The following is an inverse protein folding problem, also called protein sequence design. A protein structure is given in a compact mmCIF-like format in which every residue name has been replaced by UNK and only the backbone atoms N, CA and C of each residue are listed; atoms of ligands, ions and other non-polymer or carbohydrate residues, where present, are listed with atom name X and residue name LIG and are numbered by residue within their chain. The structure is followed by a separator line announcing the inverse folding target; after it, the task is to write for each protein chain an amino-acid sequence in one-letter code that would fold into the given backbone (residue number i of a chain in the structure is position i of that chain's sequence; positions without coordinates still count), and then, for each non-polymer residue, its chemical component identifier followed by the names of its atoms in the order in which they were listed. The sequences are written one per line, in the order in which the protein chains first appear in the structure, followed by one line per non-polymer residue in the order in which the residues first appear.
data_IF_890972145032
#
_entry.id   IF_890972145032
#
_cell.length_a   1.000
_cell.length_b   1.000
_cell.length_c   1.000
_cell.angle_alpha   90.00
_cell.angle_beta   90.00
_cell.angle_gamma   90.00
#
_symmetry.space_group_name_H-M   'P 1'
#
loop_
_entity.id
_entity.type
_entity.pdbx_description
1 polymer ?
#
# COMPACT_ATOMS: atom_id res chain seq x y z
N UNK A 1 29.49 5.31 6.70
CA UNK A 1 29.94 4.78 7.84
C UNK A 1 29.64 6.22 8.45
N UNK A 2 28.64 7.40 8.87
CA UNK A 2 28.14 9.07 8.97
C UNK A 2 27.87 8.43 10.87
N UNK A 3 28.62 8.35 11.60
CA UNK A 3 28.38 8.89 12.95
C UNK A 3 28.10 9.83 13.39
N UNK A 4 26.92 9.51 13.38
CA UNK A 4 25.72 10.95 14.33
C UNK A 4 26.15 10.82 15.78
N UNK A 5 27.37 11.14 16.30
CA UNK A 5 27.53 11.38 17.51
C UNK A 5 26.97 12.80 17.84
N UNK A 6 26.08 13.06 18.72
CA UNK A 6 25.11 14.20 19.36
C UNK A 6 26.16 15.09 20.14
N UNK A 7 26.89 16.07 20.27
CA UNK A 7 27.32 16.70 20.74
C UNK A 7 26.39 17.02 21.63
N UNK A 8 26.46 17.01 22.75
CA UNK A 8 25.77 17.43 23.93
C UNK A 8 25.69 19.08 24.06
N UNK A 9 24.71 19.00 24.16
CA UNK A 9 24.45 21.01 24.09
C UNK A 9 23.43 21.35 25.40
N UNK A 10 23.40 22.19 26.15
CA UNK A 10 22.88 22.63 27.15
C UNK A 10 21.28 23.20 26.62
N UNK A 11 21.08 23.55 25.22
CA UNK A 11 20.28 23.99 24.89
C UNK A 11 19.16 23.21 24.82
N UNK A 12 19.41 21.61 24.50
CA UNK A 12 19.14 20.28 24.63
C UNK A 12 18.16 19.79 25.68
N UNK A 13 18.78 20.21 26.79
CA UNK A 13 17.93 19.73 28.33
C UNK A 13 16.95 19.43 28.39
N UNK A 14 15.66 20.55 27.94
CA UNK A 14 14.48 20.54 27.94
C UNK A 14 14.02 20.37 26.46
N UNK A 15 13.18 18.49 26.48
CA UNK A 15 12.35 17.94 25.12
C UNK A 15 11.47 19.60 24.54
N UNK A 16 11.91 19.76 23.71
CA UNK A 16 10.68 20.67 22.86
C UNK A 16 9.31 20.10 22.74
N UNK A 17 8.52 20.78 22.93
CA UNK A 17 7.27 20.02 22.70
C UNK A 17 6.55 20.11 21.55
N UNK A 18 6.94 18.50 20.96
CA UNK A 18 6.42 18.06 19.63
C UNK A 18 4.90 18.63 19.47
N UNK A 19 4.74 19.44 18.88
CA UNK A 19 3.21 19.81 18.40
C UNK A 19 2.89 18.77 17.54
N UNK A 20 2.02 18.06 17.79
CA UNK A 20 0.94 16.97 16.80
C UNK A 20 0.50 17.88 15.80
N UNK A 21 1.23 17.26 14.47
CA UNK A 21 0.06 17.49 13.79
C UNK A 21 -1.69 17.84 13.73
N UNK A 22 -1.94 18.55 13.39
CA UNK A 22 -3.36 18.29 13.62
C UNK A 22 -3.96 17.45 12.40
N UNK A 23 -4.88 16.16 12.96
CA UNK A 23 -5.42 15.40 12.34
C UNK A 23 -5.76 15.90 10.90
N UNK A 24 -5.47 14.83 9.60
CA UNK A 24 -6.19 15.65 7.98
C UNK A 24 -7.39 15.46 8.18
N UNK A 25 -8.32 16.09 7.20
CA UNK A 25 -9.76 16.26 7.15
C UNK A 25 -9.82 14.79 6.68
N UNK A 26 -11.45 14.33 7.35
CA UNK A 26 -11.62 12.82 6.06
C UNK A 26 -12.48 13.31 5.08
N UNK A 27 -11.50 12.60 4.25
CA UNK A 27 -12.28 12.50 2.76
C UNK A 27 -14.03 12.28 3.00
N UNK A 28 -13.84 13.48 2.11
CA UNK A 28 -15.35 13.74 1.62
C UNK A 28 -16.02 13.58 0.05
N UNK A 29 -16.69 12.46 -0.30
CA UNK A 29 -16.99 12.71 -1.61
C UNK A 29 -17.35 13.48 -2.49
N UNK A 30 -16.81 13.23 -4.25
CA UNK A 30 -16.81 14.75 -5.02
C UNK A 30 -18.39 14.77 -5.23
N UNK A 31 -19.28 13.63 -5.04
CA UNK A 31 -20.47 13.50 -5.43
C UNK A 31 -21.91 14.28 -3.88
N UNK A 32 -21.16 14.31 -2.61
CA UNK A 32 -22.53 14.69 -1.31
C UNK A 32 -22.53 16.12 -1.48
N UNK A 33 -22.38 16.73 -3.14
CA UNK A 33 -23.16 18.24 -2.91
C UNK A 33 -24.40 17.76 -3.61
N UNK A 34 -23.95 17.08 -4.64
CA UNK A 34 -24.99 16.27 -5.69
C UNK A 34 -26.27 15.47 -5.01
N UNK A 35 -25.78 14.64 -4.01
CA UNK A 35 -26.74 13.67 -3.44
C UNK A 35 -27.84 14.63 -2.63
N UNK A 36 -26.87 15.36 -2.25
CA UNK A 36 -28.05 16.30 -0.57
C UNK A 36 -28.85 17.20 -1.83
N UNK A 37 -28.57 17.68 -3.16
CA UNK A 37 -29.41 18.44 -3.81
C UNK A 37 -30.68 17.71 -3.90
N UNK A 38 -30.36 16.39 -5.03
CA UNK A 38 -31.20 15.94 -5.38
C UNK A 38 -32.33 15.14 -4.34
N UNK A 39 -31.70 14.81 -3.19
CA UNK A 39 -32.96 14.45 -2.00
C UNK A 39 -33.37 15.51 -1.75
N UNK A 40 -32.98 16.78 -1.42
CA UNK A 40 -33.73 17.99 -1.39
C UNK A 40 -34.58 18.41 -2.71
N UNK A 41 -34.33 18.25 -3.64
CA UNK A 41 -35.16 18.53 -4.57
C UNK A 41 -36.90 18.10 -4.92
N UNK A 42 -37.14 16.68 -4.21
CA UNK A 42 -38.13 16.24 -4.10
C UNK A 42 -38.78 16.30 -2.47
N UNK A 43 -38.50 17.46 -1.90
CA UNK A 43 -38.62 17.50 -0.69
C UNK A 43 -39.26 19.02 -0.28
N UNK A 44 -40.51 18.82 -0.71
CA UNK A 44 -41.35 19.88 -0.60
C UNK A 44 -41.28 20.23 0.58
N UNK A 45 -41.80 21.67 1.17
CA UNK A 45 -42.57 21.50 2.70
C UNK A 45 -43.70 21.47 2.53
N UNK A 46 -44.37 21.32 3.69
CA UNK A 46 -45.84 20.68 4.06
C UNK A 46 -46.70 20.03 2.71
N UNK A 47 -46.03 18.69 1.60
CA UNK A 47 -46.20 18.30 0.81
C UNK A 47 -47.29 17.52 1.12
N UNK A 48 -47.06 16.47 2.68
CA UNK A 48 -48.28 15.46 2.78
C UNK A 48 -49.55 15.94 3.71
N UNK A 49 -49.60 16.91 4.73
CA UNK A 49 -50.51 17.41 5.25
C UNK A 49 -50.79 18.19 5.64
N UNK A 50 -50.17 19.81 4.14
CA UNK A 50 -50.42 20.76 4.02
C UNK A 50 -49.62 22.07 5.12
N UNK A 51 -50.44 23.37 5.23
CA UNK A 51 -50.14 23.72 6.69
C UNK A 51 -50.86 23.59 8.03
N UNK A 52 -50.46 23.04 9.07
CA UNK A 52 -51.40 23.44 10.25
C UNK A 52 -52.40 24.33 10.61
N UNK A 53 -52.24 25.91 10.47
CA UNK A 53 -53.31 27.05 10.24
C UNK A 53 -52.50 27.47 8.56
N UNK A 54 -54.08 27.24 7.85
CA UNK A 54 -54.43 27.94 6.84
C UNK A 54 -54.37 29.86 7.24
N UNK A 55 -53.29 30.49 6.85
CA UNK A 55 -53.41 31.77 6.62
C UNK A 55 -54.31 32.26 5.71
N UNK A 56 -55.13 32.99 6.01
CA UNK A 56 -56.11 33.25 5.17
C UNK A 56 -55.87 34.91 4.50
N UNK A 57 -55.88 34.99 3.19
CA UNK A 57 -55.39 36.19 2.51
C UNK A 57 -56.49 37.29 3.01
N UNK A 58 -55.57 38.64 3.54
CA UNK A 58 -56.63 40.02 3.59
C UNK A 58 -57.09 39.98 2.34
N UNK A 59 -58.50 40.58 2.75
CA UNK A 59 -59.66 40.96 1.75
C UNK A 59 -58.38 42.22 0.70
N UNK A 60 -57.38 43.10 1.23
CA UNK A 60 -56.77 43.82 0.45
C UNK A 60 -55.93 43.56 -0.97
N UNK A 61 -55.54 42.24 -0.40
CA UNK A 61 -55.05 41.25 -1.52
C UNK A 61 -55.46 39.95 -2.72
N UNK A 62 -56.28 40.70 -2.64
CA UNK A 62 -57.77 40.39 -4.20
C UNK A 62 -56.58 40.10 -5.36
N UNK A 63 -57.13 39.28 -6.15
CA UNK A 63 -55.59 38.76 -7.22
C UNK A 63 -56.58 39.91 -8.67
N UNK A 64 -55.25 40.30 -9.12
CA UNK A 64 -55.19 41.66 -10.03
C UNK A 64 -55.13 40.80 -11.21
N UNK A 65 -55.74 41.80 -12.36
CA UNK A 65 -55.43 40.90 -13.60
C UNK A 65 -53.63 41.05 -13.66
N UNK A 66 -53.08 40.32 -14.26
CA UNK A 66 -51.71 39.64 -14.81
C UNK A 66 -51.35 38.83 -13.94
N UNK A 67 -51.53 39.09 -12.40
CA UNK A 67 -50.81 39.09 -11.15
C UNK A 67 -50.10 37.67 -11.24
N UNK A 68 -50.81 36.68 -12.17
CA UNK A 68 -50.14 35.18 -12.04
C UNK A 68 -49.54 35.06 -13.09
N UNK A 69 -49.23 35.73 -14.49
CA UNK A 69 -48.72 35.91 -15.39
C UNK A 69 -46.96 35.58 -15.29
N UNK A 70 -46.05 34.83 -15.63
CA UNK A 70 -45.04 34.81 -15.63
C UNK A 70 -44.78 35.91 -16.62
N UNK A 71 -43.51 36.66 -15.80
CA UNK A 71 -43.09 37.64 -17.13
C UNK A 71 -41.58 36.38 -17.62
N UNK A 72 -42.03 36.76 -19.39
CA UNK A 72 -40.68 36.27 -19.84
C UNK A 72 -39.79 37.28 -19.81
N UNK A 73 -38.39 37.06 -19.48
CA UNK A 73 -37.33 37.66 -19.59
C UNK A 73 -37.48 38.39 -21.42
N UNK A 74 -36.51 39.49 -21.74
CA UNK A 74 -36.20 40.05 -22.64
C UNK A 74 -35.76 39.23 -23.63
N UNK A 75 -36.03 39.14 -24.94
CA UNK A 75 -35.35 38.51 -25.76
C UNK A 75 -33.80 38.34 -26.41
N UNK A 76 -33.44 37.99 -25.99
CA UNK A 76 -31.50 37.70 -26.22
C UNK A 76 -31.39 37.21 -27.27
N UNK A 77 -30.40 37.00 -28.28
CA UNK A 77 -30.36 36.58 -29.25
C UNK A 77 -29.21 35.82 -28.77
N UNK A 78 -29.23 34.30 -29.09
CA UNK A 78 -28.65 33.27 -28.62
C UNK A 78 -27.02 32.66 -29.45
N UNK A 79 -26.86 33.02 -29.31
CA UNK A 79 -25.34 33.35 -30.27
C UNK A 79 -24.52 31.52 -29.93
N UNK A 80 -24.72 31.09 -30.69
CA UNK A 80 -23.72 29.49 -30.92
C UNK A 80 -22.00 29.57 -31.45
N UNK A 81 -21.32 29.73 -30.56
CA UNK A 81 -20.19 29.99 -30.16
C UNK A 81 -19.32 29.58 -31.57
N UNK A 82 -19.61 28.45 -32.38
CA UNK A 82 -18.96 27.96 -33.57
C UNK A 82 -19.28 27.36 -34.33
N UNK A 83 -19.19 28.02 -35.82
CA UNK A 83 -20.27 27.75 -36.97
C UNK A 83 -19.95 26.12 -37.20
N UNK A 84 -21.19 24.96 -36.99
CA UNK A 84 -21.22 23.81 -36.95
C UNK A 84 -20.46 23.35 -38.28
N UNK A 85 -20.56 23.95 -39.40
CA UNK A 85 -20.06 23.69 -40.69
C UNK A 85 -19.17 24.44 -41.20
N UNK A 86 -18.27 23.69 -41.91
CA UNK A 86 -17.11 25.12 -42.79
C UNK A 86 -17.89 25.94 -43.80
N UNK A 87 -16.69 27.12 -44.04
CA UNK A 87 -17.85 28.27 -45.25
C UNK A 87 -17.51 27.40 -46.69
N UNK A 88 -18.65 27.56 -47.42
CA UNK A 88 -18.77 26.77 -48.38
C UNK A 88 -17.19 27.35 -49.60
N UNK A 89 -16.80 26.63 -49.92
CA UNK A 89 -15.71 27.41 -50.67
C UNK A 89 -15.90 28.53 -51.95
N UNK A 90 -15.16 29.76 -52.12
CA UNK A 90 -15.60 30.13 -52.90
C UNK A 90 -15.56 29.91 -54.45
N UNK A 91 -16.09 30.90 -55.38
CA UNK A 91 -16.09 30.71 -56.26
C UNK A 91 -14.78 30.89 -57.45
N UNK A 92 -13.80 31.67 -57.05
CA UNK A 92 -12.77 31.87 -57.22
C UNK A 92 -11.61 30.67 -56.70
N UNK A 93 -12.05 29.90 -55.97
CA UNK A 93 -11.06 28.64 -55.10
C UNK A 93 -11.65 27.46 -56.17
N UNK A 94 -11.27 27.42 -57.37
CA UNK A 94 -10.85 26.03 -58.63
C UNK A 94 -10.54 24.96 -57.79
N UNK A 95 -10.88 23.74 -57.20
CA UNK A 95 -10.24 22.72 -56.51
C UNK A 95 -8.88 22.74 -57.99
N UNK A 96 -8.27 21.48 -56.92
CA UNK A 96 -6.73 21.24 -58.23
C UNK A 96 -7.65 20.21 -59.29
N UNK A 97 -8.10 21.11 -59.99
CA UNK A 97 -8.39 20.39 -61.38
C UNK A 97 -7.20 19.13 -62.09
N UNK A 98 -7.41 17.90 -61.06
CA UNK A 98 -6.89 16.71 -61.68
C UNK A 98 -5.30 16.97 -61.70
N UNK A 99 -4.39 15.82 -60.53
CA UNK A 99 -2.88 16.07 -60.72
C UNK A 99 -2.66 15.61 -62.20
N UNK A 100 -2.62 16.32 -63.12
CA UNK A 100 -1.91 16.60 -64.59
C UNK A 100 -0.40 15.80 -64.46
N UNK A 101 -0.41 14.41 -64.29
CA UNK A 101 1.19 13.62 -63.89
C UNK A 101 1.78 13.66 -65.72
N UNK A 102 2.50 13.89 -65.70
CA UNK A 102 3.29 13.61 -66.56
C UNK A 102 3.99 12.66 -66.97
N UNK A 103 3.48 11.35 -66.29
CA UNK A 103 4.49 9.93 -66.18
C UNK A 103 3.75 9.98 -67.91
N UNK A 104 4.55 8.87 -68.29
CA UNK A 104 4.37 7.45 -69.36
C UNK A 104 3.72 6.36 -68.82
N UNK A 105 2.39 6.09 -68.74
CA UNK A 105 1.75 5.04 -67.98
C UNK A 105 1.82 3.88 -68.64
N UNK A 106 2.18 3.75 -70.08
CA UNK A 106 2.68 2.52 -70.50
C UNK A 106 4.01 2.16 -70.00
N UNK A 107 4.93 2.77 -69.91
CA UNK A 107 6.47 2.21 -69.15
C UNK A 107 6.61 1.90 -67.95
N UNK A 108 5.64 2.66 -67.14
CA UNK A 108 5.61 2.69 -65.60
C UNK A 108 4.53 1.44 -65.27
N UNK A 109 3.88 0.82 -66.02
CA UNK A 109 2.89 -0.46 -66.53
C UNK A 109 3.95 -1.38 -66.27
N UNK A 110 4.53 -1.15 -67.83
CA UNK A 110 4.99 -2.22 -67.83
C UNK A 110 6.92 -2.50 -67.17
N UNK A 111 7.32 -1.26 -66.28
CA UNK A 111 8.35 -1.66 -65.68
C UNK A 111 7.69 -2.39 -63.84
N UNK A 112 6.36 -1.77 -63.44
CA UNK A 112 5.62 -2.33 -63.03
C UNK A 112 5.46 -3.93 -62.82
N UNK A 113 5.20 -4.49 -63.82
CA UNK A 113 5.03 -5.82 -64.54
C UNK A 113 6.20 -6.80 -64.42
N UNK A 114 6.88 -5.99 -64.74
CA UNK A 114 8.37 -6.71 -65.16
C UNK A 114 9.03 -6.94 -63.50
N UNK A 115 9.02 -5.84 -62.63
CA UNK A 115 9.72 -5.88 -61.33
C UNK A 115 8.67 -6.53 -60.35
N UNK A 116 7.31 -6.74 -60.59
CA UNK A 116 6.30 -7.59 -59.88
C UNK A 116 6.99 -8.88 -59.43
N UNK A 117 7.34 -8.88 -57.76
CA UNK A 117 7.08 -10.27 -57.60
C UNK A 117 5.92 -10.88 -57.90
N UNK A 118 6.15 -12.14 -58.77
CA UNK A 118 4.91 -13.28 -58.99
C UNK A 118 4.35 -12.99 -57.85
N UNK A 119 3.25 -13.41 -57.77
CA UNK A 119 2.26 -13.61 -56.68
C UNK A 119 2.31 -15.46 -56.18
N UNK A 120 2.85 -15.81 -54.69
CA UNK A 120 2.96 -17.02 -54.94
C UNK A 120 1.95 -17.12 -54.27
N UNK A 121 1.53 -19.04 -55.33
CA UNK A 121 0.69 -19.50 -55.12
C UNK A 121 0.35 -19.87 -53.91
N UNK A 122 -1.20 -19.98 -53.19
CA UNK A 122 -1.44 -20.55 -51.92
C UNK A 122 -1.23 -22.22 -52.11
N UNK A 123 -0.57 -22.99 -50.74
CA UNK A 123 -0.37 -23.98 -50.50
C UNK A 123 -1.77 -24.70 -50.86
N UNK A 124 -2.26 -25.61 -51.24
CA UNK A 124 -3.34 -26.06 -51.92
C UNK A 124 -3.32 -27.49 -52.11
N UNK A 125 -4.65 -28.12 -50.97
CA UNK A 125 -4.34 -29.60 -50.95
C UNK A 125 -5.55 -30.03 -51.84
N UNK A 126 -6.07 -31.06 -52.84
CA UNK A 126 -6.21 -31.87 -53.70
C UNK A 126 -6.83 -32.96 -53.54
N UNK A 127 -7.83 -33.71 -53.20
CA UNK A 127 -7.77 -35.28 -52.86
C UNK A 127 -8.16 -35.80 -54.23
N UNK A 128 -8.61 -35.38 -54.92
CA UNK A 128 -8.79 -36.07 -56.50
C UNK A 128 -8.12 -35.19 -57.51
N UNK A 129 -7.90 -35.79 -59.37
CA UNK A 129 -7.47 -34.83 -60.48
C UNK A 129 -8.63 -34.20 -60.80
N UNK A 130 -9.93 -34.18 -60.58
CA UNK A 130 -10.44 -32.95 -60.74
C UNK A 130 -11.67 -32.72 -59.21
N UNK A 131 -11.03 -32.85 -58.40
CA UNK A 131 -12.16 -32.87 -56.98
C UNK A 131 -11.91 -30.97 -56.85
N UNK A 132 -12.58 -30.42 -55.58
CA UNK A 132 -12.40 -29.50 -54.80
C UNK A 132 -11.23 -28.80 -54.37
N UNK A 133 -10.37 -27.89 -54.35
CA UNK A 133 -9.55 -27.15 -53.90
C UNK A 133 -9.48 -26.67 -52.27
N UNK A 134 -9.07 -27.07 -51.81
CA UNK A 134 -8.73 -26.49 -50.28
C UNK A 134 -7.73 -26.31 -49.65
N UNK A 135 -7.08 -24.81 -48.88
CA UNK A 135 -6.27 -24.44 -48.13
C UNK A 135 -5.59 -25.23 -47.20
N UNK A 136 -4.32 -25.66 -47.43
CA UNK A 136 -3.88 -26.44 -46.86
C UNK A 136 -3.11 -25.96 -45.24
N UNK A 137 -3.13 -25.05 -45.17
CA UNK A 137 -3.36 -24.60 -43.85
C UNK A 137 -3.85 -24.40 -42.71
N UNK A 138 -5.81 -25.14 -43.52
CA UNK A 138 -6.45 -24.77 -42.59
C UNK A 138 -7.26 -26.33 -42.54
N UNK A 139 -6.60 -27.53 -43.26
CA UNK A 139 -6.87 -28.83 -42.95
C UNK A 139 -6.47 -29.68 -42.17
N UNK A 140 -5.40 -29.03 -41.26
CA UNK A 140 -4.75 -29.42 -40.03
C UNK A 140 -3.50 -30.71 -40.25
N UNK A 141 -3.57 -30.78 -42.03
CA UNK A 141 -2.16 -31.61 -42.51
C UNK A 141 -0.73 -31.23 -41.82
N UNK A 142 -0.82 -29.47 -41.90
CA UNK A 142 0.51 -28.96 -41.53
C UNK A 142 0.62 -28.61 -40.33
N UNK A 143 1.90 -28.94 -39.66
CA UNK A 143 2.03 -28.65 -37.96
C UNK A 143 2.29 -27.20 -37.98
N UNK A 144 1.32 -26.83 -37.47
CA UNK A 144 1.09 -25.45 -37.15
C UNK A 144 1.78 -24.66 -36.00
N UNK A 145 1.69 -25.54 -34.63
CA UNK A 145 2.93 -25.84 -33.42
C UNK A 145 4.00 -25.48 -33.04
N UNK A 146 4.46 -26.39 -34.36
CA UNK A 146 5.96 -27.48 -33.66
C UNK A 146 7.16 -25.99 -33.96
N UNK A 147 7.04 -25.39 -34.76
CA UNK A 147 7.75 -24.33 -35.36
C UNK A 147 7.62 -22.88 -34.48
N UNK A 148 6.88 -23.09 -33.48
CA UNK A 148 6.10 -21.36 -32.66
C UNK A 148 7.71 -21.27 -31.61
N UNK A 149 7.99 -20.15 -31.88
CA UNK A 149 9.19 -19.79 -31.29
C UNK A 149 9.33 -20.02 -29.77
N UNK A 150 7.89 -19.76 -28.88
CA UNK A 150 8.23 -20.10 -27.86
C UNK A 150 7.52 -21.33 -27.35
N UNK A 151 7.81 -22.27 -28.25
CA UNK A 151 7.29 -23.43 -27.91
C UNK A 151 8.80 -24.10 -26.72
N UNK A 152 8.29 -24.84 -25.87
CA UNK A 152 9.30 -25.17 -24.67
C UNK A 152 9.77 -23.96 -23.94
N UNK A 153 9.25 -23.00 -24.12
CA UNK A 153 10.00 -21.42 -23.04
C UNK A 153 8.32 -21.30 -22.49
N UNK A 154 9.13 -21.10 -21.15
CA UNK A 154 7.94 -21.05 -19.98
C UNK A 154 7.40 -19.60 -20.13
N UNK A 155 5.55 -19.18 -20.56
CA UNK A 155 5.04 -18.39 -20.28
C UNK A 155 5.27 -17.19 -19.32
N UNK A 156 5.66 -16.01 -20.41
CA UNK A 156 6.12 -14.81 -19.21
C UNK A 156 5.22 -14.82 -17.62
N UNK A 157 4.22 -14.79 -17.86
CA UNK A 157 3.08 -14.77 -16.85
C UNK A 157 3.38 -15.55 -15.57
N UNK A 158 4.11 -16.95 -15.66
CA UNK A 158 4.35 -18.04 -14.78
C UNK A 158 5.28 -17.18 -14.22
N UNK A 159 6.40 -16.90 -14.51
CA UNK A 159 7.71 -16.35 -14.40
C UNK A 159 7.62 -14.97 -13.49
N UNK A 160 6.36 -14.51 -13.80
CA UNK A 160 5.71 -12.94 -12.75
C UNK A 160 5.01 -13.42 -11.91
N UNK A 161 4.03 -14.58 -11.84
CA UNK A 161 3.39 -15.18 -10.68
C UNK A 161 4.65 -16.34 -9.87
N UNK A 162 5.68 -16.42 -10.19
CA UNK A 162 6.63 -17.32 -9.38
C UNK A 162 7.38 -15.90 -8.65
N UNK A 163 7.35 -14.86 -9.17
CA UNK A 163 8.12 -13.89 -8.60
C UNK A 163 7.88 -13.35 -7.20
N UNK A 164 6.32 -13.26 -7.54
CA UNK A 164 5.40 -12.31 -6.53
C UNK A 164 5.20 -13.29 -5.30
N UNK A 165 4.95 -14.74 -5.80
CA UNK A 165 5.23 -15.54 -4.73
C UNK A 165 6.00 -15.45 -4.20
N UNK A 166 7.26 -15.50 -4.47
CA UNK A 166 9.14 -15.43 -3.79
C UNK A 166 8.78 -13.97 -2.50
N UNK A 167 8.52 -13.15 -3.74
CA UNK A 167 8.42 -11.87 -2.87
C UNK A 167 8.16 -11.94 -1.48
N UNK A 168 6.23 -12.29 -1.84
CA UNK A 168 5.68 -12.65 -0.75
C UNK A 168 6.39 -13.35 0.45
N UNK A 169 6.85 -14.15 -0.28
CA UNK A 169 7.51 -15.25 0.71
C UNK A 169 8.72 -14.78 1.79
N UNK A 170 9.96 -13.46 0.72
CA UNK A 170 10.34 -12.58 1.71
C UNK A 170 10.44 -11.72 2.89
N UNK A 171 9.21 -10.98 2.28
CA UNK A 171 7.95 -10.73 3.04
C UNK A 171 7.81 -10.76 4.31
N UNK A 172 7.09 -12.21 4.21
CA UNK A 172 6.77 -13.19 5.28
C UNK A 172 8.06 -13.09 6.63
N UNK A 173 8.98 -13.81 6.25
CA UNK A 173 10.30 -14.11 6.34
C UNK A 173 10.75 -13.00 7.30
N UNK A 174 11.23 -12.04 6.64
CA UNK A 174 11.51 -10.76 7.63
C UNK A 174 10.32 -10.22 8.27
N UNK A 175 9.30 -9.97 8.00
CA UNK A 175 8.36 -9.51 9.34
C UNK A 175 8.67 -10.69 10.52
N UNK A 176 8.67 -12.31 10.45
CA UNK A 176 8.71 -13.19 11.36
C UNK A 176 10.49 -13.23 12.12
N UNK A 177 11.13 -12.69 10.61
CA UNK A 177 12.52 -12.26 11.58
C UNK A 177 12.99 -11.04 12.61
N UNK A 178 11.88 -9.88 12.43
CA UNK A 178 11.87 -8.45 13.00
C UNK A 178 10.86 -8.90 13.97
N UNK A 179 10.18 -9.39 14.59
CA UNK A 179 9.56 -9.87 15.08
C UNK A 179 10.23 -10.53 16.45
N UNK A 180 10.51 -11.69 15.70
CA UNK A 180 11.68 -12.85 16.95
C UNK A 180 13.03 -11.50 16.95
N UNK A 181 13.32 -10.66 16.76
CA UNK A 181 14.14 -9.72 16.85
C UNK A 181 13.37 -8.50 17.94
N UNK A 182 12.35 -8.33 17.88
CA UNK A 182 11.83 -7.62 19.09
C UNK A 182 11.56 -8.27 20.02
N UNK A 183 10.93 -9.86 19.89
CA UNK A 183 10.73 -10.68 21.21
C UNK A 183 11.87 -10.42 21.61
N UNK A 184 13.63 -11.02 21.02
CA UNK A 184 14.23 -11.52 21.70
C UNK A 184 15.02 -10.24 22.36
N UNK A 185 14.83 -10.41 23.91
CA UNK A 185 15.16 -9.47 24.78
C UNK A 185 16.82 -8.72 24.78
N UNK A 186 16.73 -7.66 24.66
CA UNK A 186 18.05 -7.17 24.13
C UNK A 186 19.40 -7.92 25.31
N UNK A 187 20.02 -8.56 24.61
CA UNK A 187 21.23 -9.74 25.22
C UNK A 187 22.18 -8.28 25.39
N UNK A 188 22.84 -7.99 26.48
CA UNK A 188 24.03 -7.30 26.85
C UNK A 188 25.73 -7.92 26.16
N UNK A 189 26.04 -6.81 25.78
CA UNK A 189 27.10 -7.32 25.04
C UNK A 189 27.73 -7.70 26.12
N UNK A 190 29.43 -9.02 25.69
CA UNK A 190 29.91 -9.56 27.10
C UNK A 190 30.24 -8.85 27.66
N UNK A 191 31.13 -7.42 27.23
CA UNK A 191 31.61 -6.04 27.21
C UNK A 191 30.68 -5.25 28.93
N UNK A 192 29.50 -5.17 28.46
CA UNK A 192 28.79 -4.52 29.46
C UNK A 192 28.31 -5.43 30.36
N UNK A 193 27.93 -6.75 30.72
CA UNK A 193 28.12 -7.80 31.23
C UNK A 193 29.56 -7.55 32.24
N UNK A 194 30.15 -7.53 31.71
CA UNK A 194 31.19 -7.48 32.72
C UNK A 194 31.55 -6.56 33.77
N UNK A 195 31.08 -5.42 32.83
CA UNK A 195 31.58 -3.94 33.54
C UNK A 195 30.26 -3.73 34.81
N UNK A 196 28.83 -4.40 34.56
CA UNK A 196 27.52 -4.43 34.99
C UNK A 196 28.07 -5.19 36.73
N UNK A 197 29.07 -6.51 36.26
CA UNK A 197 29.50 -7.70 37.10
C UNK A 197 30.74 -6.78 38.04
N UNK A 198 31.80 -6.05 37.55
CA UNK A 198 32.68 -5.70 37.98
C UNK A 198 32.36 -4.04 39.01
N UNK A 199 31.55 -3.09 38.43
CA UNK A 199 30.56 -2.46 39.18
C UNK A 199 29.56 -3.12 40.33
N UNK A 200 29.45 -4.37 40.42
CA UNK A 200 29.22 -4.81 41.87
C UNK A 200 30.21 -4.92 42.58
N UNK A 201 30.32 -4.13 43.82
CA UNK A 201 31.61 -4.46 44.76
C UNK A 201 32.16 -5.73 45.17
N UNK A 202 32.94 -6.53 44.42
CA UNK A 202 33.72 -7.57 45.52
C UNK A 202 33.40 -7.15 46.96
N UNK A 203 32.43 -7.52 47.49
CA UNK A 203 32.35 -8.12 48.82
C UNK A 203 32.13 -9.50 47.99
N UNK A 204 33.38 -10.15 47.86
CA UNK A 204 33.48 -11.61 47.62
C UNK A 204 33.97 -12.16 48.96
N UNK A 205 33.27 -13.51 49.30
CA UNK A 205 33.62 -13.89 50.67
C UNK A 205 34.86 -14.33 51.21
N UNK A 206 36.06 -14.19 49.91
CA UNK A 206 37.76 -14.34 50.58
C UNK A 206 38.04 -13.36 50.80
N UNK A 207 37.89 -11.67 51.22
CA UNK A 207 37.95 -10.22 51.58
C UNK A 207 37.60 -10.40 53.43
N UNK A 208 36.01 -10.97 53.35
CA UNK A 208 35.53 -10.93 54.78
C UNK A 208 36.00 -11.95 55.52
N UNK A 209 36.58 -13.35 54.50
CA UNK A 209 37.02 -14.13 55.45
C UNK A 209 38.41 -13.84 55.67
N UNK A 210 39.32 -13.62 54.86
CA UNK A 210 40.93 -13.18 55.05
C UNK A 210 40.68 -12.03 56.16
N UNK A 211 39.74 -11.37 56.14
CA UNK A 211 39.89 -9.89 57.57
C UNK A 211 39.19 -10.40 58.91
N UNK A 212 38.48 -11.82 58.87
CA UNK A 212 38.15 -12.47 59.80
C UNK A 212 38.95 -13.07 60.47
N UNK A 213 39.64 -14.09 59.72
CA UNK A 213 40.96 -14.51 59.90
C UNK A 213 42.13 -13.24 60.79
N UNK A 214 43.07 -12.53 60.43
CA UNK A 214 43.29 -11.37 60.52
C UNK A 214 43.43 -10.78 61.98
N UNK A 215 41.85 -10.68 61.94
CA UNK A 215 41.17 -10.11 62.97
C UNK A 215 40.97 -11.23 64.38
N UNK A 216 40.88 -12.36 63.91
CA UNK A 216 41.09 -13.37 64.81
C UNK A 216 42.55 -13.66 65.55
N UNK A 217 43.78 -13.63 64.62
CA UNK A 217 44.71 -13.67 65.26
C UNK A 217 45.90 -12.42 65.85
N UNK A 218 44.87 -11.39 65.59
CA UNK A 218 45.10 -10.08 66.34
C UNK A 218 44.67 -10.20 68.05
N UNK A 219 43.64 -10.59 68.04
CA UNK A 219 43.00 -10.95 69.24
C UNK A 219 43.39 -11.96 70.42
N UNK A 220 44.42 -12.82 70.07
CA UNK A 220 44.83 -13.77 70.87
C UNK A 220 45.94 -13.74 71.61
N UNK A 221 46.49 -12.17 71.33
CA UNK A 221 47.88 -11.69 72.16
C UNK A 221 47.33 -11.18 72.63
N UNK A 222 46.73 -10.47 73.53
CA UNK A 222 45.69 -9.25 74.60
C UNK A 222 44.77 -10.00 75.45
N UNK A 223 45.12 -10.35 76.73
CA UNK A 223 44.86 -10.28 77.93
C UNK A 223 42.90 -9.63 77.67
N UNK A 224 41.88 -10.53 78.17
CA UNK A 224 41.44 -10.62 79.07
C UNK A 224 40.23 -9.45 79.75
N UNK A 225 39.38 -9.55 80.06
CA UNK A 225 38.62 -8.67 80.66
C UNK A 225 36.92 -7.89 79.98
N UNK A 226 35.57 -8.09 80.32
CA UNK A 226 34.92 -7.49 80.11
C UNK A 226 34.11 -7.24 78.71
N UNK A 227 32.68 -8.06 79.15
CA UNK A 227 31.60 -7.21 78.51
C UNK A 227 31.29 -6.26 77.55
N UNK A 228 30.88 -6.38 76.35
CA UNK A 228 29.28 -5.63 76.13
C UNK A 228 28.80 -6.49 74.94
N UNK A 229 27.18 -6.00 75.11
CA UNK A 229 26.12 -6.66 74.03
C UNK A 229 26.46 -5.43 72.72
N UNK A 230 25.69 -6.83 71.81
CA UNK A 230 25.28 -5.64 70.16
C UNK A 230 24.44 -6.25 69.43
N UNK A 231 23.63 -5.91 68.67
CA UNK A 231 22.56 -6.44 68.15
C UNK A 231 22.27 -6.76 66.75
N UNK A 232 22.06 -7.97 66.43
CA UNK A 232 21.49 -9.31 65.43
C UNK A 232 20.77 -8.06 64.66
N UNK A 233 21.32 -7.68 63.32
CA UNK A 233 20.47 -7.22 62.09
C UNK A 233 19.73 -7.69 61.23
N UNK A 234 18.40 -7.36 61.41
CA UNK A 234 17.65 -8.19 60.45
C UNK A 234 17.48 -7.88 58.90
N UNK A 235 18.35 -8.08 58.41
CA UNK A 235 18.78 -8.23 57.05
C UNK A 235 18.94 -9.54 55.98
N UNK A 236 18.39 -10.76 57.15
CA UNK A 236 18.73 -12.53 57.36
C UNK A 236 17.21 -12.70 56.75
N UNK A 237 16.44 -11.93 56.79
CA UNK A 237 14.91 -12.26 57.02
C UNK A 237 14.01 -12.36 55.65
N UNK A 238 14.72 -11.13 54.30
CA UNK A 238 14.52 -11.10 53.45
C UNK A 238 14.84 -12.23 52.13
N UNK A 239 15.95 -12.84 52.64
CA UNK A 239 16.25 -13.78 51.69
C UNK A 239 15.60 -15.18 51.60
N UNK A 240 15.04 -15.24 52.28
CA UNK A 240 14.67 -16.62 52.56
C UNK A 240 12.76 -16.52 51.60
N UNK A 241 12.37 -15.33 51.62
CA UNK A 241 11.31 -15.21 50.88
C UNK A 241 11.12 -15.61 49.65
N UNK A 242 11.81 -15.66 49.09
CA UNK A 242 12.54 -14.66 47.42
C UNK A 242 12.58 -16.61 46.91
N UNK A 243 12.75 -17.75 47.58
CA UNK A 243 13.00 -18.96 46.88
C UNK A 243 11.56 -19.64 47.25
N UNK A 244 10.71 -19.29 46.80
CA UNK A 244 9.15 -20.26 47.29
C UNK A 244 8.50 -19.94 45.96
N UNK A 245 8.67 -19.15 44.85
CA UNK A 245 7.61 -18.36 44.13
C UNK A 245 8.18 -18.68 42.89
N UNK A 246 8.47 -19.54 42.58
CA UNK A 246 9.51 -20.05 41.01
C UNK A 246 8.84 -21.01 40.54
N UNK A 247 7.92 -22.05 41.42
CA UNK A 247 7.16 -23.04 40.33
C UNK A 247 5.90 -22.96 40.95
N UNK A 248 5.01 -23.10 39.39
CA UNK A 248 4.06 -23.04 38.87
C UNK A 248 3.42 -22.50 37.26
N UNK A 249 4.36 -22.13 36.25
CA UNK A 249 3.42 -22.17 35.47
C UNK A 249 4.10 -22.96 33.78
N UNK A 250 3.89 -24.40 33.71
CA UNK A 250 3.96 -25.07 32.47
C UNK A 250 2.99 -25.71 32.27
N UNK A 251 1.66 -25.19 31.86
CA UNK A 251 0.66 -25.45 30.99
C UNK A 251 0.88 -25.39 29.65
N UNK A 252 0.99 -26.63 28.83
CA UNK A 252 0.86 -26.80 27.50
C UNK A 252 -0.54 -25.97 27.02
N UNK A 253 0.11 -25.67 26.03
CA UNK A 253 -1.12 -25.85 24.16
C UNK A 253 -0.39 -25.53 23.44
N UNK A 254 -0.40 -26.89 22.72
CA UNK A 254 -0.35 -27.10 21.02
C UNK A 254 -1.40 -28.75 21.11
N UNK A 255 -2.53 -28.37 19.93
CA UNK A 255 -3.25 -29.08 19.29
C UNK A 255 -4.10 -28.35 18.43
N UNK A 256 -3.61 -28.19 17.39
CA UNK A 256 -4.09 -27.88 15.58
C UNK A 256 -2.57 -27.74 14.83
N UNK A 257 -2.83 -28.34 13.74
CA UNK A 257 -3.61 -28.80 12.55
C UNK A 257 -2.96 -29.50 11.78
N UNK A 258 -3.32 -30.50 11.69
CA UNK A 258 -2.36 -31.80 10.39
C UNK A 258 -3.38 -31.45 8.93
N UNK A 259 -2.76 -30.82 8.39
CA UNK A 259 -2.76 -31.72 7.00
C UNK A 259 -4.02 -31.87 6.04
N UNK A 260 -4.60 -30.99 4.85
CA UNK A 260 -5.31 -31.32 3.88
C UNK A 260 -4.58 -31.11 2.69
N UNK A 261 -3.95 -32.01 1.96
CA UNK A 261 -3.55 -31.97 0.85
C UNK A 261 -4.07 -33.56 -0.49
N UNK A 262 -4.95 -33.28 -0.85
CA UNK A 262 -5.49 -34.33 -1.71
C UNK A 262 -6.35 -34.12 -2.51
#
# INVERSE_FOLDING_TARGET
MDSACSSESIYNLIPRDLKEPPQPARYISIFKAAVKNDMQKYKAAMKTMGPAKVEVPSPKEFLKKHSKEKTLPPKKKFEWNEPRKPAVPLRTEHPVMGIQSGKNFINTNAADVIMGVAKKPKPVYVDKRTGDKHDLETSGLLPKYINKKDYGVTPKYICMRNEEVRRAQEEYDRYIQENLKKAAMKRLSDEEREAILQARPQQTEDQVVSAAHNKRNHTVSLCGVMTEECPVPTSWVWLCLSLVFTHTHTHTHDKKQETKDL
#
